data_IF_401122754779
#
_entry.id   IF_401122754779
#
_cell.length_a   1.000
_cell.length_b   1.000
_cell.length_c   1.000
_cell.angle_alpha   90.00
_cell.angle_beta   90.00
_cell.angle_gamma   90.00
#
_symmetry.space_group_name_H-M   'P 1'
#
loop_
_entity.id
_entity.type
_entity.pdbx_description
1 polymer ?
#
# COMPACT_ATOMS: atom_id res chain seq x y z
N UNK A 1 34.85 6.65 78.59
CA UNK A 1 33.80 5.91 77.34
C UNK A 1 33.40 6.51 76.12
N UNK A 2 33.98 6.46 75.23
CA UNK A 2 33.76 6.85 73.74
C UNK A 2 34.22 7.34 72.91
N UNK A 3 35.56 6.15 72.36
CA UNK A 3 36.05 6.96 70.82
C UNK A 3 34.79 6.80 69.99
N UNK A 4 34.59 8.12 69.07
CA UNK A 4 33.74 8.50 68.32
C UNK A 4 34.51 7.68 66.62
N UNK A 5 33.86 7.25 66.64
CA UNK A 5 34.29 6.41 65.40
C UNK A 5 34.32 7.52 63.93
N UNK A 6 35.46 8.08 63.08
CA UNK A 6 34.82 8.71 62.37
C UNK A 6 33.81 7.96 60.87
N UNK A 7 32.86 8.38 60.34
CA UNK A 7 31.91 8.69 59.51
C UNK A 7 32.75 8.88 58.42
N UNK A 8 32.82 7.92 57.23
CA UNK A 8 33.86 7.76 56.28
C UNK A 8 32.44 8.31 55.43
N UNK A 9 32.66 10.00 55.28
CA UNK A 9 31.51 9.77 53.77
C UNK A 9 32.09 9.94 52.44
N UNK A 10 31.61 9.52 51.77
CA UNK A 10 31.45 8.38 50.50
C UNK A 10 31.16 9.91 49.70
N UNK A 11 32.16 10.35 49.08
CA UNK A 11 31.65 11.52 48.08
C UNK A 11 30.85 11.05 47.12
N UNK A 12 30.00 11.65 46.93
CA UNK A 12 28.98 11.46 45.70
C UNK A 12 29.70 12.13 44.13
N UNK A 13 30.29 10.61 43.43
CA UNK A 13 30.69 11.76 42.32
C UNK A 13 29.95 11.64 41.03
N UNK A 14 29.57 13.22 40.89
CA UNK A 14 28.99 14.14 40.20
C UNK A 14 29.33 13.79 38.66
N UNK A 15 28.08 13.33 37.90
CA UNK A 15 28.42 13.59 36.66
C UNK A 15 29.06 14.95 36.00
N UNK A 16 29.72 15.10 35.25
CA UNK A 16 30.74 15.84 34.77
C UNK A 16 30.02 16.72 33.43
N UNK A 17 29.71 17.73 33.18
CA UNK A 17 29.17 18.65 31.68
C UNK A 17 30.04 18.25 30.86
N UNK A 18 30.64 17.88 30.65
CA UNK A 18 31.30 17.03 29.45
C UNK A 18 31.38 15.64 28.91
N UNK A 19 30.79 14.68 30.17
CA UNK A 19 30.44 13.57 29.88
C UNK A 19 29.07 13.61 29.84
N UNK A 20 27.85 14.37 29.38
CA UNK A 20 26.52 14.86 29.43
C UNK A 20 26.74 15.28 27.64
N UNK A 21 27.49 16.29 27.55
CA UNK A 21 28.15 16.81 26.14
C UNK A 21 27.70 15.47 25.07
N UNK A 22 29.07 14.78 25.81
CA UNK A 22 29.67 13.47 24.37
C UNK A 22 28.47 12.86 24.34
N UNK A 23 27.29 12.22 25.53
CA UNK A 23 26.72 11.58 25.28
C UNK A 23 25.30 12.12 24.33
N UNK A 24 25.09 13.09 24.99
CA UNK A 24 23.71 13.77 23.96
C UNK A 24 24.29 13.99 22.78
N UNK A 25 25.45 14.11 22.07
CA UNK A 25 26.17 14.38 20.83
C UNK A 25 25.94 13.34 20.33
N UNK A 26 26.60 12.12 20.82
CA UNK A 26 26.46 10.92 20.32
C UNK A 26 24.85 10.23 19.79
N UNK A 27 23.81 10.30 20.67
CA UNK A 27 22.25 10.35 20.52
C UNK A 27 21.92 11.54 18.98
N UNK A 28 22.53 12.03 19.17
CA UNK A 28 21.85 13.24 18.03
C UNK A 28 22.74 12.28 16.43
N UNK A 29 23.61 12.11 16.46
CA UNK A 29 24.00 11.33 15.67
C UNK A 29 23.15 10.22 14.90
N UNK A 30 23.65 9.73 15.69
CA UNK A 30 22.70 7.53 16.15
C UNK A 30 20.97 8.14 15.24
N UNK A 31 20.93 9.11 16.38
CA UNK A 31 18.87 9.18 15.40
C UNK A 31 19.15 9.90 14.54
N UNK A 32 19.56 10.79 13.47
CA UNK A 32 19.56 11.27 12.05
C UNK A 32 19.66 10.23 11.19
N UNK A 33 20.92 8.87 11.59
CA UNK A 33 21.14 7.98 10.99
C UNK A 33 19.91 7.17 10.83
N UNK A 34 19.56 6.58 11.51
CA UNK A 34 18.18 6.11 12.51
C UNK A 34 16.90 6.50 11.71
N UNK A 35 16.42 7.70 11.44
CA UNK A 35 15.48 8.53 10.78
C UNK A 35 15.01 7.89 9.56
N UNK A 36 16.83 8.16 8.70
CA UNK A 36 16.45 7.73 7.30
C UNK A 36 16.14 5.82 7.15
N UNK A 37 16.87 5.25 8.22
CA UNK A 37 16.88 3.78 7.45
C UNK A 37 15.43 3.13 7.89
N UNK A 38 14.70 4.14 9.06
CA UNK A 38 13.71 3.29 9.71
C UNK A 38 12.67 3.73 8.80
N UNK A 39 12.70 5.33 8.07
CA UNK A 39 11.84 5.56 6.97
C UNK A 39 11.67 4.83 5.65
N UNK A 40 12.94 4.40 5.21
CA UNK A 40 12.91 3.15 4.18
C UNK A 40 12.24 1.94 4.63
N UNK A 41 12.73 1.29 5.39
CA UNK A 41 12.18 0.14 6.17
C UNK A 41 10.41 0.17 6.02
N UNK A 42 9.86 1.41 6.33
CA UNK A 42 8.54 1.37 6.51
C UNK A 42 8.11 1.46 5.49
N UNK A 43 8.58 2.06 4.19
CA UNK A 43 7.84 2.32 2.39
C UNK A 43 7.82 0.79 2.39
N UNK A 44 9.04 -0.18 2.22
CA UNK A 44 9.20 -1.72 2.15
C UNK A 44 7.97 -2.51 2.61
N UNK A 45 7.94 -2.26 4.01
CA UNK A 45 7.00 -3.10 4.79
C UNK A 45 5.69 -2.60 3.91
N UNK A 46 5.35 -1.44 3.53
CA UNK A 46 3.92 -1.24 3.28
C UNK A 46 3.88 -1.51 1.62
N UNK A 47 5.10 -1.57 1.08
CA UNK A 47 5.02 -2.41 -0.56
C UNK A 47 4.88 -3.59 -0.49
N UNK A 48 5.33 -4.63 0.46
CA UNK A 48 4.83 -5.80 0.29
C UNK A 48 3.84 -5.72 1.08
N UNK A 49 3.31 -5.38 1.82
CA UNK A 49 1.89 -5.45 2.11
C UNK A 49 0.89 -5.17 0.87
N UNK A 50 1.07 -4.07 0.10
CA UNK A 50 0.40 -3.41 -1.27
C UNK A 50 0.12 -5.07 -1.94
N UNK A 51 1.80 -5.54 -2.25
CA UNK A 51 1.69 -6.42 -2.85
C UNK A 51 0.44 -7.61 -2.64
N UNK A 52 0.86 -8.18 -1.30
CA UNK A 52 0.17 -9.25 -0.58
C UNK A 52 -1.03 -9.23 -1.16
N UNK A 53 -1.61 -8.06 -0.89
CA UNK A 53 -3.46 -6.76 -1.14
C UNK A 53 -3.97 -7.16 -2.28
N UNK A 54 -2.76 -7.15 -3.62
CA UNK A 54 -2.84 -7.37 -5.03
C UNK A 54 -2.89 -8.87 -5.12
N UNK A 55 -2.69 -9.33 -4.40
CA UNK A 55 -2.78 -10.71 -4.83
C UNK A 55 -3.33 -11.22 -4.25
N UNK A 56 -4.61 -11.30 -3.46
CA UNK A 56 -5.40 -11.38 -2.31
C UNK A 56 -6.78 -11.09 -3.09
N UNK A 57 -6.87 -9.72 -3.87
CA UNK A 57 -7.81 -9.38 -4.59
C UNK A 57 -7.96 -10.45 -6.00
N UNK A 58 -6.78 -10.49 -6.15
CA UNK A 58 -6.71 -11.20 -7.66
C UNK A 58 -6.97 -12.38 -7.41
N UNK A 59 -7.07 -13.07 -6.14
CA UNK A 59 -7.31 -14.70 -5.81
C UNK A 59 -8.56 -14.99 -5.38
N UNK A 60 -9.48 -13.82 -4.82
CA UNK A 60 -10.57 -13.61 -4.54
C UNK A 60 -11.61 -13.64 -5.71
N UNK A 61 -10.82 -12.48 -6.64
CA UNK A 61 -11.82 -12.56 -8.31
C UNK A 61 -11.25 -14.34 -8.71
N UNK A 62 -10.19 -14.83 -9.00
CA UNK A 62 -10.02 -16.37 -9.44
C UNK A 62 -10.83 -17.60 -8.60
N UNK A 63 -11.35 -17.57 -7.68
CA UNK A 63 -12.12 -17.90 -6.80
C UNK A 63 -13.69 -17.96 -7.12
N UNK A 64 -13.96 -16.49 -7.33
CA UNK A 64 -15.16 -16.33 -7.65
C UNK A 64 -15.60 -16.43 -9.12
N UNK A 65 -14.85 -16.49 -9.76
CA UNK A 65 -15.28 -16.81 -11.22
C UNK A 65 -16.35 -17.67 -11.71
N UNK A 66 -17.35 -17.48 -12.46
CA UNK A 66 -18.23 -18.14 -13.08
C UNK A 66 -17.16 -19.26 -14.05
N UNK A 67 -17.23 -20.54 -13.77
CA UNK A 67 -16.62 -21.62 -14.94
C UNK A 67 -17.51 -21.47 -15.76
N UNK A 68 -19.14 -21.58 -15.71
CA UNK A 68 -19.77 -21.64 -17.02
C UNK A 68 -19.80 -20.60 -17.34
N UNK A 69 -19.99 -19.16 -17.44
CA UNK A 69 -19.92 -18.38 -18.24
C UNK A 69 -18.41 -17.85 -18.68
N UNK A 70 -17.70 -18.32 -17.90
CA UNK A 70 -16.28 -17.49 -17.79
C UNK A 70 -15.96 -16.14 -17.77
N UNK A 71 -16.38 -15.63 -16.75
CA UNK A 71 -17.05 -14.36 -16.18
C UNK A 71 -16.34 -14.42 -14.78
N UNK A 72 -15.82 -12.81 -14.79
CA UNK A 72 -15.62 -12.53 -12.71
C UNK A 72 -17.00 -11.81 -12.71
N UNK A 73 -17.37 -11.68 -11.41
CA UNK A 73 -18.29 -11.14 -10.52
C UNK A 73 -17.64 -9.73 -10.43
N UNK A 74 -18.23 -8.29 -9.72
CA UNK A 74 -17.87 -6.94 -9.07
C UNK A 74 -17.33 -7.78 -7.67
N UNK A 75 -15.84 -7.47 -7.85
CA UNK A 75 -15.27 -7.25 -5.95
C UNK A 75 -16.58 -7.29 -5.38
N UNK A 76 -16.09 -8.10 -4.36
CA UNK A 76 -16.85 -8.19 -3.31
C UNK A 76 -16.30 -8.15 -1.61
N UNK A 77 -16.47 -7.11 -0.79
CA UNK A 77 -15.93 -7.18 0.87
C UNK A 77 -16.04 -8.36 1.80
N UNK A 78 -17.14 -9.07 1.06
CA UNK A 78 -17.66 -10.53 1.68
C UNK A 78 -16.62 -11.18 1.28
N UNK A 79 -15.74 -11.39 0.32
CA UNK A 79 -15.02 -12.10 0.41
C UNK A 79 -13.93 -12.21 0.91
N UNK A 80 -13.29 -11.59 1.56
CA UNK A 80 -12.49 -11.14 2.56
C UNK A 80 -13.14 -11.64 4.08
N UNK A 81 -11.99 -12.13 4.87
CA UNK A 81 -12.06 -12.76 6.16
C UNK A 81 -12.85 -10.89 7.28
N UNK A 82 -12.20 -9.53 7.22
CA UNK A 82 -12.79 -8.69 7.49
C UNK A 82 -14.27 -7.86 6.84
N UNK A 83 -14.50 -8.30 6.41
CA UNK A 83 -15.93 -7.96 5.64
C UNK A 83 -15.59 -6.76 4.20
N UNK A 84 -14.39 -6.61 4.79
CA UNK A 84 -14.47 -5.43 3.16
C UNK A 84 -13.22 -5.60 2.37
N UNK A 85 -12.95 -5.31 1.10
CA UNK A 85 -11.77 -5.23 0.38
C UNK A 85 -10.61 -5.03 1.26
N UNK A 86 -9.41 -5.59 1.05
CA UNK A 86 -7.81 -4.40 1.43
C UNK A 86 -7.87 -3.73 1.00
N UNK A 87 -7.65 -2.77 2.10
CA UNK A 87 -7.76 -1.10 1.73
C UNK A 87 -5.72 -0.86 2.72
N UNK A 88 -4.72 0.14 1.55
CA UNK A 88 -3.60 0.37 2.19
C UNK A 88 -4.41 1.92 2.33
N UNK A 89 -4.30 2.71 3.00
CA UNK A 89 -4.30 4.30 3.06
C UNK A 89 -3.81 4.58 4.13
N UNK A 90 -2.30 5.23 4.06
CA UNK A 90 -1.55 6.37 4.93
C UNK A 90 -2.49 7.29 3.87
N UNK A 91 -2.69 8.57 4.72
CA UNK A 91 -3.28 9.75 3.16
C UNK A 91 -4.44 10.26 2.41
N UNK A 92 -5.35 9.10 2.71
CA UNK A 92 -6.32 9.16 2.13
C UNK A 92 -6.56 9.16 0.59
N UNK A 93 -5.15 8.57 -0.34
CA UNK A 93 -5.31 8.46 -1.76
C UNK A 93 -5.69 6.74 -1.66
N UNK A 94 -6.00 6.00 -2.83
CA UNK A 94 -6.46 4.92 -2.90
C UNK A 94 -5.36 4.07 -3.65
N UNK A 95 -4.79 3.16 -3.12
CA UNK A 95 -3.94 2.89 -3.51
C UNK A 95 -3.31 1.61 -4.32
N UNK A 96 -4.92 1.02 -4.63
CA UNK A 96 -5.39 -0.44 -5.27
C UNK A 96 -6.17 0.39 -6.54
N UNK A 97 -6.28 0.15 -7.83
CA UNK A 97 -7.17 -0.16 -8.99
C UNK A 97 -7.45 -0.91 -9.64
N UNK A 98 -8.70 -1.47 -9.66
CA UNK A 98 -9.24 -2.90 -10.92
C UNK A 98 -9.18 -2.34 -12.22
N UNK A 99 -9.02 -2.54 -13.25
CA UNK A 99 -9.14 -2.61 -14.71
C UNK A 99 -9.91 -3.53 -14.87
N UNK A 100 -11.21 -3.11 -15.82
CA UNK A 100 -11.91 -4.62 -16.35
C UNK A 100 -12.36 -4.27 -17.71
N UNK A 101 -12.60 -5.43 -18.52
CA UNK A 101 -13.25 -5.33 -19.43
C UNK A 101 -14.26 -6.21 -19.88
N UNK A 102 -15.67 -5.24 -19.64
CA UNK A 102 -16.89 -6.55 -20.42
C UNK A 102 -17.19 -6.85 -21.31
N UNK A 103 -16.35 -6.40 -22.31
CA UNK A 103 -16.25 -7.48 -24.14
C UNK A 103 -15.52 -8.45 -23.83
N UNK A 104 -15.71 -9.44 -24.64
CA UNK A 104 -15.34 -10.97 -24.95
C UNK A 104 -14.35 -10.80 -25.56
N UNK A 105 -13.05 -11.42 -25.85
CA UNK A 105 -12.06 -11.41 -26.49
C UNK A 105 -11.20 -9.92 -26.93
N UNK A 106 -10.70 -8.69 -25.68
CA UNK A 106 -10.59 -7.81 -25.31
C UNK A 106 -9.62 -8.69 -23.78
N UNK A 107 -8.28 -7.94 -23.61
CA UNK A 107 -7.54 -8.14 -22.75
C UNK A 107 -7.43 -6.52 -21.59
N UNK A 108 -7.03 -6.63 -20.74
CA UNK A 108 -6.93 -5.10 -19.79
C UNK A 108 -5.32 -4.88 -20.05
N UNK A 109 -4.64 -3.43 -20.72
CA UNK A 109 -3.60 -3.35 -20.48
C UNK A 109 -3.03 -2.82 -18.91
N UNK A 110 -1.74 -3.29 -18.25
CA UNK A 110 -1.80 -2.49 -17.12
C UNK A 110 -1.66 -1.08 -17.58
N UNK A 111 -1.73 0.15 -16.49
CA UNK A 111 -1.38 1.46 -16.54
C UNK A 111 -0.28 1.69 -16.41
N UNK A 112 0.40 2.57 -17.35
CA UNK A 112 1.09 3.03 -17.78
C UNK A 112 1.58 3.99 -16.68
N UNK A 113 0.51 5.11 -16.04
CA UNK A 113 1.34 6.05 -14.97
C UNK A 113 -0.27 6.21 -14.29
N UNK A 114 -0.22 6.95 -12.99
CA UNK A 114 -1.20 7.02 -12.06
C UNK A 114 -0.71 8.33 -11.43
N UNK A 115 -2.10 9.18 -11.38
CA UNK A 115 -1.97 10.70 -11.35
C UNK A 115 -2.61 10.78 -9.53
N UNK A 116 -1.61 11.59 -8.96
CA UNK A 116 -1.92 11.71 -7.61
C UNK A 116 -3.12 12.98 -6.92
N UNK A 117 -3.71 13.14 -7.78
CA UNK A 117 -4.67 13.85 -7.41
C UNK A 117 -5.92 13.30 -7.42
N UNK A 118 -6.38 12.26 -8.58
CA UNK A 118 -7.88 11.36 -8.98
C UNK A 118 -7.58 9.92 -8.08
N UNK A 119 -6.31 9.71 -7.87
CA UNK A 119 -5.96 8.41 -7.37
C UNK A 119 -6.25 7.03 -8.56
N UNK A 120 -6.35 7.73 -9.57
CA UNK A 120 -7.15 6.90 -10.41
C UNK A 120 -6.15 6.68 -11.66
N UNK A 121 -5.44 5.36 -11.99
CA UNK A 121 -4.07 4.84 -13.45
C UNK A 121 -5.05 5.62 -14.55
N UNK A 122 -4.16 6.54 -15.30
CA UNK A 122 -4.38 7.00 -16.40
C UNK A 122 -4.19 5.83 -17.27
N UNK A 123 -5.60 5.51 -17.47
CA UNK A 123 -5.17 4.13 -18.89
C UNK A 123 -4.89 5.68 -20.01
N UNK A 124 -3.78 4.97 -20.46
CA UNK A 124 -3.92 5.26 -22.05
C UNK A 124 -4.61 4.26 -23.02
N UNK A 125 -6.06 3.72 -22.76
CA UNK A 125 -6.84 3.01 -23.05
C UNK A 125 -6.98 3.32 -24.72
N UNK A 126 -5.96 3.34 -25.49
CA UNK A 126 -6.74 2.94 -26.56
C UNK A 126 -6.54 1.68 -27.02
N UNK A 127 -8.13 1.23 -26.65
CA UNK A 127 -8.17 -0.35 -27.14
C UNK A 127 -8.47 -0.20 -28.73
N UNK A 128 -7.51 -0.90 -29.26
CA UNK A 128 -7.89 -0.86 -31.01
C UNK A 128 -9.28 -0.96 -31.66
N UNK A 129 -10.56 -1.57 -30.90
CA UNK A 129 -11.70 -1.34 -31.70
C UNK A 129 -12.59 -1.64 -30.01
N UNK A 130 -13.95 -0.66 -30.37
CA UNK A 130 -14.96 -1.09 -29.02
C UNK A 130 -15.36 -1.73 -28.11
N UNK A 131 -14.41 -1.77 -27.20
CA UNK A 131 -14.46 -2.49 -25.59
C UNK A 131 -14.00 -0.97 -24.67
N UNK A 132 -15.34 -1.27 -23.53
CA UNK A 132 -15.17 0.13 -23.03
C UNK A 132 -14.62 -0.84 -22.06
N UNK A 133 -13.16 0.18 -21.40
CA UNK A 133 -12.59 -0.29 -19.86
C UNK A 133 -12.71 0.42 -19.02
N UNK A 134 -13.55 0.07 -17.94
CA UNK A 134 -13.37 1.09 -16.65
C UNK A 134 -12.25 0.95 -15.44
N UNK A 135 -12.34 2.22 -14.93
CA UNK A 135 -11.04 1.78 -14.07
C UNK A 135 -11.92 2.18 -12.52
N UNK A 136 -12.14 1.41 -11.35
CA UNK A 136 -12.55 1.42 -10.56
C UNK A 136 -11.10 1.54 -9.37
N UNK A 137 -11.35 2.81 -8.79
CA UNK A 137 -10.66 2.83 -7.44
C UNK A 137 -11.13 2.18 -6.08
N UNK A 138 -10.04 1.09 -5.65
CA UNK A 138 -11.04 0.27 -4.51
C UNK A 138 -11.06 1.12 -3.27
N UNK A 139 -11.39 1.93 -3.21
CA UNK A 139 -10.76 3.02 -1.96
C UNK A 139 -12.11 2.47 -1.41
N UNK A 140 -12.32 2.52 -0.01
CA UNK A 140 -13.56 2.69 1.31
C UNK A 140 -13.80 1.24 1.91
N UNK A 141 -14.20 1.12 2.84
CA UNK A 141 -14.87 0.15 3.77
C UNK A 141 -16.21 0.39 3.68
N UNK A 142 -16.61 0.79 2.41
CA UNK A 142 -18.41 0.76 2.51
C UNK A 142 -18.22 1.48 1.05
N UNK A 143 -19.36 1.11 0.72
CA UNK A 143 -20.12 1.65 -1.30
C UNK A 143 -20.29 3.11 -0.46
N UNK A 144 -20.25 3.69 -1.50
CA UNK A 144 -19.39 3.77 -3.26
C UNK A 144 -18.48 5.17 -2.95
N UNK A 145 -17.65 4.42 -3.75
CA UNK A 145 -16.37 5.40 -4.20
C UNK A 145 -15.61 5.12 -5.61
N UNK A 146 -15.83 6.25 -6.34
CA UNK A 146 -15.30 6.80 -7.19
C UNK A 146 -14.96 5.91 -8.67
N UNK A 147 -16.53 5.92 -9.17
CA UNK A 147 -16.52 5.39 -10.61
C UNK A 147 -17.88 4.63 -10.15
N UNK A 148 -18.79 5.06 -12.18
CA UNK A 148 -19.84 3.90 -11.94
C UNK A 148 -19.12 2.08 -11.38
N UNK A 149 -19.90 1.98 -10.70
CA UNK A 149 -19.10 0.58 -10.42
C UNK A 149 -20.02 -0.23 -11.84
N UNK A 150 -19.75 -1.14 -12.37
CA UNK A 150 -20.43 -1.95 -13.41
C UNK A 150 -21.98 -2.63 -12.91
N UNK A 151 -22.79 -1.67 -13.37
CA UNK A 151 -24.10 -2.71 -12.79
C UNK A 151 -24.59 -3.78 -12.50
N UNK A 152 -25.32 -4.42 -11.28
CA UNK A 152 -24.99 -5.78 -10.95
C UNK A 152 -25.48 -6.54 -12.07
N UNK A 153 -24.93 -7.32 -12.49
CA UNK A 153 -25.43 -7.84 -13.72
C UNK A 153 -24.01 -8.08 -14.92
N UNK A 154 -23.35 -6.48 -15.03
CA UNK A 154 -22.09 -6.83 -15.66
C UNK A 154 -21.23 -7.95 -15.78
N UNK A 155 -21.14 -8.70 -16.80
CA UNK A 155 -20.02 -9.53 -17.01
C UNK A 155 -18.75 -9.18 -17.16
N UNK A 156 -17.05 -9.57 -16.43
CA UNK A 156 -16.50 -9.40 -16.67
C UNK A 156 -15.65 -10.53 -17.49
N UNK A 157 -14.42 -10.07 -18.24
CA UNK A 157 -14.34 -11.17 -18.98
C UNK A 157 -12.58 -11.37 -18.58
N UNK A 158 -11.77 -9.96 -18.41
CA UNK A 158 -10.62 -9.86 -18.22
C UNK A 158 -10.55 -8.87 -17.01
N UNK A 159 -9.57 -9.23 -16.69
CA UNK A 159 -9.27 -7.87 -15.10
C UNK A 159 -7.76 -7.75 -14.75
N UNK A 160 -7.63 -6.48 -14.83
CA UNK A 160 -6.13 -6.02 -13.86
C UNK A 160 -6.50 -5.41 -12.51
N UNK A 161 -5.50 -5.91 -11.19
CA UNK A 161 -5.32 -5.13 -10.55
C UNK A 161 -4.17 -4.46 -10.34
N UNK A 162 -4.22 -3.33 -10.01
CA UNK A 162 -3.00 -2.78 -9.80
C UNK A 162 -2.93 -2.01 -8.78
N UNK A 163 -1.17 -1.41 -8.10
CA UNK A 163 -1.00 -0.83 -7.10
C UNK A 163 0.09 0.18 -7.87
N UNK A 164 -0.22 1.35 -6.75
CA UNK A 164 0.97 2.41 -6.93
C UNK A 164 2.45 2.10 -5.28
N UNK A 165 3.72 1.69 -5.93
CA UNK A 165 4.90 1.12 -5.08
C UNK A 165 5.18 2.61 -4.64
N UNK A 166 5.33 2.54 -3.22
CA UNK A 166 6.15 4.08 -2.56
C UNK A 166 7.39 3.62 -3.61
N UNK A 167 7.98 4.57 -3.74
CA UNK A 167 9.80 5.30 -3.71
C UNK A 167 10.54 4.86 -2.74
N UNK A 168 11.39 4.09 -2.59
CA UNK A 168 12.55 3.99 -1.40
C UNK A 168 13.61 4.97 -1.10
N UNK A 169 13.75 5.58 -2.17
CA UNK A 169 14.49 7.00 -2.29
C UNK A 169 13.75 8.00 -1.54
N UNK A 170 14.13 8.34 -0.13
CA UNK A 170 13.83 9.78 0.44
C UNK A 170 13.92 10.83 -0.64
N UNK A 171 13.05 11.50 -0.74
CA UNK A 171 13.34 12.83 -1.78
C UNK A 171 12.69 12.51 -3.05
N UNK A 172 11.79 11.51 -3.18
CA UNK A 172 10.96 11.55 -4.13
C UNK A 172 11.39 11.24 -5.68
N UNK A 173 12.27 9.94 -5.58
CA UNK A 173 12.16 8.65 -6.70
C UNK A 173 10.71 8.43 -7.62
N UNK A 174 11.21 8.23 -8.85
CA UNK A 174 10.17 7.72 -9.56
C UNK A 174 9.04 6.59 -8.80
N UNK A 175 7.84 6.39 -8.48
CA UNK A 175 6.77 5.66 -7.96
C UNK A 175 6.60 4.22 -9.01
N UNK A 176 6.91 2.72 -8.91
CA UNK A 176 6.96 2.03 -9.53
C UNK A 176 5.21 1.40 -9.24
N UNK A 177 4.94 1.26 -10.44
CA UNK A 177 3.29 0.32 -10.74
C UNK A 177 3.59 -1.28 -10.64
N UNK A 178 2.89 -1.90 -9.72
CA UNK A 178 2.68 -3.35 -9.54
C UNK A 178 1.65 -3.88 -9.97
N UNK A 179 1.17 -4.53 -11.27
CA UNK A 179 -0.25 -4.89 -11.73
C UNK A 179 -0.30 -7.00 -11.59
N UNK A 180 -1.20 -7.59 -11.64
CA UNK A 180 -1.35 -8.79 -11.73
C UNK A 180 -2.99 -8.73 -12.49
N UNK A 181 -3.15 -10.00 -13.14
CA UNK A 181 -4.10 -9.55 -14.25
C UNK A 181 -4.35 -10.95 -14.31
N UNK A 182 -5.56 -11.51 -14.78
CA UNK A 182 -6.25 -12.51 -14.70
C UNK A 182 -5.22 -13.56 -15.37
N UNK A 183 -5.19 -14.87 -15.42
CA UNK A 183 -4.49 -16.13 -15.89
C UNK A 183 -5.73 -16.28 -17.07
N UNK A 184 -4.98 -16.13 -18.15
CA UNK A 184 -5.22 -16.27 -19.42
C UNK A 184 -5.10 -17.75 -19.71
#
# INVERSE_FOLDING_TARGET
MHKLLPKSARNPRGFTLIELLVVISIIAILAVIGITIFSGAQARARNAKRRTDVNALVSALEVNKDSTASVYAVISGSWFSGGGIPQEGTGGVPQYALLYVSAQGYTVNSPTAWLPAAATPTSNNTNPAGGTVAVVSLACGTPPCGGPIPGAGTLIYSFSVCTLLESEVIGGGTRSIYCRQNSQ
#
